data_IF_269879029252
#
_entry.id   IF_269879029252
#
_cell.length_a   1.000
_cell.length_b   1.000
_cell.length_c   1.000
_cell.angle_alpha   90.00
_cell.angle_beta   90.00
_cell.angle_gamma   90.00
#
_symmetry.space_group_name_H-M   'P 1'
#
loop_
_entity.id
_entity.type
_entity.pdbx_description
1 polymer ?
#
# COMPACT_ATOMS: atom_id res chain seq x y z
N UNK A 1 -15.55 -7.78 23.81
CA UNK A 1 -13.96 -7.85 23.60
C UNK A 1 -14.27 -7.25 21.75
N UNK A 2 -13.29 -6.12 21.78
CA UNK A 2 -12.88 -5.64 20.06
C UNK A 2 -12.09 -6.76 19.42
N UNK A 3 -12.61 -7.26 18.11
CA UNK A 3 -11.34 -8.15 17.75
C UNK A 3 -10.39 -7.84 16.94
N UNK A 4 -9.80 -6.36 16.87
CA UNK A 4 -9.24 -5.81 16.43
C UNK A 4 -8.63 -5.64 14.95
N UNK A 5 -9.77 -6.15 14.22
CA UNK A 5 -10.03 -6.71 12.59
C UNK A 5 -11.56 -6.43 12.33
N UNK A 6 -11.60 -6.27 11.00
CA UNK A 6 -12.87 -6.20 10.48
C UNK A 6 -13.45 -7.20 10.84
N UNK A 7 -14.89 -7.88 10.92
CA UNK A 7 -15.67 -8.63 11.19
C UNK A 7 -17.07 -8.42 10.24
N UNK A 8 -18.08 -9.14 10.12
CA UNK A 8 -19.27 -9.46 9.67
C UNK A 8 -19.77 -9.23 11.25
N UNK A 9 -21.24 -8.68 10.46
CA UNK A 9 -22.17 -8.89 11.58
C UNK A 9 -22.43 -10.01 12.40
N UNK A 10 -22.07 -11.28 11.85
CA UNK A 10 -21.57 -12.45 13.29
C UNK A 10 -20.71 -12.62 13.61
N UNK A 11 -19.62 -11.60 13.54
CA UNK A 11 -18.18 -11.83 14.35
C UNK A 11 -17.13 -12.56 13.61
N UNK A 12 -17.35 -13.08 12.12
CA UNK A 12 -16.41 -13.96 11.35
C UNK A 12 -15.92 -13.20 10.76
N UNK A 13 -14.35 -13.63 10.19
CA UNK A 13 -13.47 -12.16 9.46
C UNK A 13 -13.57 -12.87 8.17
N UNK A 14 -14.32 -12.95 7.57
CA UNK A 14 -15.30 -12.45 6.00
C UNK A 14 -14.09 -11.45 5.22
N UNK A 15 -13.50 -10.32 5.25
CA UNK A 15 -13.36 -9.51 4.68
C UNK A 15 -11.19 -9.64 4.55
N UNK A 16 -10.81 -10.25 5.24
CA UNK A 16 -9.27 -10.67 4.75
C UNK A 16 -9.05 -11.84 5.69
N UNK A 17 -9.80 -13.10 5.62
CA UNK A 17 -9.35 -14.42 5.78
C UNK A 17 -8.35 -15.09 4.78
N UNK A 18 -7.84 -14.08 3.44
CA UNK A 18 -6.64 -14.74 3.17
C UNK A 18 -5.87 -14.05 2.59
N UNK A 19 -4.75 -13.53 3.50
CA UNK A 19 -3.63 -12.67 3.43
C UNK A 19 -2.79 -13.08 2.71
N UNK A 20 -2.03 -14.26 2.43
CA UNK A 20 -1.53 -15.19 1.82
C UNK A 20 -1.34 -15.10 0.81
N UNK A 21 -2.86 -15.03 0.04
CA UNK A 21 -3.06 -14.61 -1.43
C UNK A 21 -2.45 -12.99 -1.76
N UNK A 22 -1.80 -12.06 -0.79
CA UNK A 22 -0.56 -11.05 -1.11
C UNK A 22 0.12 -11.78 -1.00
N UNK A 23 0.81 -12.33 -0.49
CA UNK A 23 2.31 -12.99 -0.26
C UNK A 23 3.09 -12.68 -2.12
N UNK A 24 2.85 -11.27 -2.86
CA UNK A 24 3.46 -11.38 -4.44
C UNK A 24 4.41 -10.07 -4.01
N UNK A 25 5.49 -9.73 -4.93
CA UNK A 25 5.64 -8.55 -4.98
C UNK A 25 5.15 -7.38 -5.10
N UNK A 26 5.18 -6.47 -4.07
CA UNK A 26 4.22 -5.29 -3.99
C UNK A 26 4.95 -4.02 -3.77
N UNK A 27 4.37 -3.23 -4.62
CA UNK A 27 4.93 -1.50 -3.91
C UNK A 27 4.22 -0.55 -3.83
N UNK A 28 4.05 -0.22 -2.76
CA UNK A 28 3.37 1.03 -2.24
C UNK A 28 3.66 2.32 -2.86
N UNK A 29 3.03 3.28 -3.45
CA UNK A 29 3.56 4.24 -4.10
C UNK A 29 2.74 5.60 -3.40
N UNK A 30 2.66 6.42 -2.70
CA UNK A 30 1.61 7.29 -1.81
C UNK A 30 2.26 8.44 -1.75
N UNK A 31 1.78 9.21 -1.58
CA UNK A 31 1.98 10.50 -2.37
C UNK A 31 1.70 11.68 -0.02
N UNK A 32 2.52 12.08 0.13
CA UNK A 32 2.87 12.82 1.30
C UNK A 32 2.37 13.64 2.18
N UNK A 33 1.44 14.19 1.11
CA UNK A 33 0.46 15.28 1.38
C UNK A 33 -1.13 15.09 0.99
N UNK A 34 -1.52 13.28 1.05
CA UNK A 34 -2.39 12.88 0.47
C UNK A 34 -3.82 13.20 1.92
N UNK A 35 -4.77 14.04 1.48
CA UNK A 35 -5.76 14.22 2.31
C UNK A 35 -6.82 13.35 2.31
N UNK A 36 -7.04 12.73 1.22
CA UNK A 36 -8.54 11.41 1.01
C UNK A 36 -7.38 10.20 1.58
N UNK A 37 -6.59 9.76 1.10
CA UNK A 37 -6.13 8.40 2.12
C UNK A 37 -4.86 9.11 2.87
N UNK A 38 -4.87 9.09 4.02
CA UNK A 38 -4.10 9.37 4.79
C UNK A 38 -3.02 8.68 5.12
N UNK A 39 -1.38 8.94 4.64
CA UNK A 39 0.16 8.16 4.57
C UNK A 39 -0.12 7.05 5.59
N UNK A 40 -0.51 7.59 7.11
CA UNK A 40 -0.44 6.79 7.99
C UNK A 40 -1.17 5.48 8.02
N UNK A 41 -2.81 5.16 7.21
CA UNK A 41 -3.26 4.32 6.38
C UNK A 41 -1.86 3.54 5.56
N UNK A 42 -1.19 3.61 4.82
CA UNK A 42 -0.63 2.96 3.90
C UNK A 42 0.50 2.48 4.67
N UNK A 43 0.82 3.42 5.71
CA UNK A 43 1.92 2.79 6.74
C UNK A 43 1.27 1.51 7.72
N UNK A 44 0.40 1.34 8.14
CA UNK A 44 -0.29 0.45 8.79
C UNK A 44 -0.62 -0.61 7.39
N UNK A 45 -1.02 -0.32 6.90
CA UNK A 45 -1.57 -1.70 5.56
C UNK A 45 -0.09 -2.49 5.53
N UNK A 46 1.09 -1.37 5.04
CA UNK A 46 2.59 -1.73 4.84
C UNK A 46 3.23 -2.63 5.74
N UNK A 47 3.26 -2.28 7.06
CA UNK A 47 3.29 -2.90 8.58
C UNK A 47 2.76 -4.39 8.16
N UNK A 48 1.14 -4.28 8.40
CA UNK A 48 0.38 -5.31 8.06
C UNK A 48 0.37 -6.66 7.21
N UNK A 49 1.06 -6.33 6.32
CA UNK A 49 1.41 -7.05 4.97
C UNK A 49 2.74 -7.80 5.29
N UNK A 50 3.94 -6.81 5.68
CA UNK A 50 5.02 -7.10 6.75
C UNK A 50 4.79 -8.71 7.78
N UNK A 51 3.86 -8.00 8.18
CA UNK A 51 3.45 -9.06 9.56
C UNK A 51 2.80 -10.50 9.19
N UNK A 52 2.30 -10.78 8.12
CA UNK A 52 1.59 -11.94 8.00
C UNK A 52 2.44 -12.40 6.78
N UNK A 53 3.37 -11.91 6.04
CA UNK A 53 4.29 -12.50 4.68
C UNK A 53 5.19 -12.45 4.64
N UNK A 54 6.14 -12.72 4.17
CA UNK A 54 7.38 -12.98 3.60
C UNK A 54 7.72 -11.18 4.19
N UNK A 55 8.45 -10.49 4.65
CA UNK A 55 8.51 -8.99 4.70
C UNK A 55 9.23 -8.04 3.56
N UNK A 56 10.21 -9.48 2.53
CA UNK A 56 11.31 -8.30 1.61
C UNK A 56 10.06 -8.36 0.33
N UNK A 57 8.71 -9.13 0.29
CA UNK A 57 8.00 -8.84 -1.04
C UNK A 57 7.67 -7.73 -0.60
N UNK A 58 7.59 -6.35 0.38
CA UNK A 58 6.73 -5.69 0.10
C UNK A 58 8.13 -4.53 0.46
N UNK A 59 7.55 -3.05 -0.62
CA UNK A 59 8.05 -1.93 -0.22
C UNK A 59 7.11 -0.47 -0.10
N UNK A 60 7.44 0.45 -0.02
CA UNK A 60 6.65 1.76 0.53
C UNK A 60 7.61 3.07 0.23
N UNK A 61 7.19 3.87 -1.17
CA UNK A 61 7.72 4.70 -1.76
C UNK A 61 6.79 5.99 -0.98
N UNK A 62 7.07 6.99 -0.52
CA UNK A 62 5.96 8.41 -0.04
C UNK A 62 6.87 9.48 -0.92
N UNK A 63 6.00 10.21 -1.54
CA UNK A 63 6.48 11.48 -2.52
C UNK A 63 6.03 12.43 -1.58
N UNK A 64 7.30 12.96 -1.95
CA UNK A 64 7.25 14.73 -0.95
C UNK A 64 5.77 15.45 -1.68
N UNK A 65 5.61 16.46 -1.29
CA UNK A 65 4.20 17.19 -2.27
C UNK A 65 3.37 17.00 -3.02
N UNK A 66 2.80 15.59 -3.05
CA UNK A 66 2.11 14.78 -3.55
C UNK A 66 0.84 14.48 -2.87
N UNK A 67 -0.31 15.15 -3.52
CA UNK A 67 -1.88 14.83 -2.48
C UNK A 67 -2.29 13.43 -3.55
N UNK A 68 -3.63 13.44 -3.20
CA UNK A 68 -4.11 11.75 -3.89
C UNK A 68 -3.77 11.84 -4.80
N UNK A 69 -4.35 12.60 -6.12
CA UNK A 69 -4.57 12.47 -7.32
C UNK A 69 -3.01 12.88 -8.15
N UNK A 70 -2.12 13.27 -7.49
CA UNK A 70 -1.10 13.79 -7.82
C UNK A 70 -0.19 12.59 -8.86
N UNK A 71 -0.04 11.48 -7.65
CA UNK A 71 0.66 10.75 -8.34
C UNK A 71 -0.43 10.05 -9.51
N UNK A 72 -0.81 10.00 -10.22
CA UNK A 72 -1.73 10.19 -11.53
C UNK A 72 -1.58 11.05 -12.84
N UNK A 73 -2.16 12.03 -11.96
CA UNK A 73 -2.42 13.50 -12.96
C UNK A 73 -1.54 14.38 -12.72
N UNK A 74 -0.43 14.42 -11.81
CA UNK A 74 0.46 15.29 -10.80
C UNK A 74 1.63 15.63 -12.59
N UNK A 75 1.72 17.18 -12.64
CA UNK A 75 2.54 17.24 -13.77
C UNK A 75 4.14 16.76 -13.58
N UNK A 76 4.31 16.20 -12.56
CA UNK A 76 5.56 15.72 -12.41
C UNK A 76 5.51 13.94 -12.24
N UNK A 77 4.11 13.60 -11.89
CA UNK A 77 3.99 11.87 -11.57
C UNK A 77 4.82 11.10 -12.83
N UNK A 78 4.89 11.84 -14.10
CA UNK A 78 5.93 10.66 -15.33
C UNK A 78 7.17 10.94 -14.68
N UNK A 79 7.77 11.88 -14.24
CA UNK A 79 9.32 12.14 -13.87
C UNK A 79 9.57 11.38 -12.41
N UNK A 80 8.39 11.18 -11.58
CA UNK A 80 8.71 10.99 -10.05
C UNK A 80 8.12 9.59 -9.71
N UNK A 81 6.94 9.48 -10.27
CA UNK A 81 6.09 8.30 -9.87
C UNK A 81 6.26 7.05 -10.70
N UNK A 82 6.48 7.57 -12.33
CA UNK A 82 6.22 5.91 -12.72
C UNK A 82 7.56 5.50 -13.13
N UNK A 83 8.92 5.95 -13.28
CA UNK A 83 10.10 5.30 -12.87
C UNK A 83 10.42 4.09 -11.30
N UNK A 84 9.43 4.94 -10.53
CA UNK A 84 9.45 4.24 -9.16
C UNK A 84 8.68 2.74 -9.36
N UNK A 85 7.49 2.65 -10.66
CA UNK A 85 6.55 1.15 -10.91
C UNK A 85 7.68 0.75 -11.63
N UNK A 86 7.94 1.54 -12.85
CA UNK A 86 9.25 0.45 -13.60
C UNK A 86 10.08 -0.39 -12.96
N UNK A 87 10.79 0.34 -12.09
CA UNK A 87 12.11 -0.08 -11.11
C UNK A 87 11.42 -1.34 -10.10
N UNK A 88 10.39 -1.32 -9.68
CA UNK A 88 9.51 -2.54 -9.19
C UNK A 88 9.06 -3.46 -10.16
N UNK A 89 8.34 -2.76 -11.55
CA UNK A 89 8.44 -4.13 -12.25
C UNK A 89 9.46 -4.53 -13.24
N UNK A 90 10.85 -3.94 -13.26
CA UNK A 90 11.65 -4.97 -13.74
C UNK A 90 12.39 -5.73 -12.37
N UNK A 91 12.64 -5.14 -11.27
CA UNK A 91 12.94 -6.26 -10.05
C UNK A 91 11.97 -7.51 -9.62
N UNK A 92 10.92 -7.44 -10.65
CA UNK A 92 10.08 -8.57 -10.21
C UNK A 92 9.36 -9.19 -11.22
N UNK A 93 9.28 -9.22 -12.56
CA UNK A 93 9.17 -9.82 -13.86
C UNK A 93 10.60 -10.38 -14.20
#
# INVERSE_FOLDING_TARGET
VRARHLVDFKGRNVYMPHVERLAIPLRIVHGAENACFHPAGSEKSYAWLRAHNDPTLYSLVRLPKFGHIDCIFGERAASLVYPQILEHLERTL
#
